data_IF_648915641513
#
_entry.id   IF_648915641513
#
_cell.length_a   1.000
_cell.length_b   1.000
_cell.length_c   1.000
_cell.angle_alpha   90.00
_cell.angle_beta   90.00
_cell.angle_gamma   90.00
#
_symmetry.space_group_name_H-M   'P 1'
#
loop_
_entity.id
_entity.type
_entity.pdbx_description
1 polymer ?
#
# COMPACT_ATOMS: atom_id res chain seq x y z
N UNK A 1 0.26 -1.30 39.21
CA UNK A 1 0.14 -3.11 38.64
C UNK A 1 -1.17 -2.52 37.41
N UNK A 2 -0.77 -2.13 36.53
CA UNK A 2 -2.04 -1.51 35.90
C UNK A 2 -1.83 -1.67 34.11
N UNK A 3 -0.80 -1.52 33.82
CA UNK A 3 -0.67 -1.19 32.69
C UNK A 3 -0.77 -2.35 31.13
N UNK A 4 -0.44 -3.76 31.40
CA UNK A 4 -0.48 -4.69 31.06
C UNK A 4 -1.68 -5.57 30.69
N UNK A 5 -2.97 -4.95 31.04
CA UNK A 5 -4.39 -5.65 30.43
C UNK A 5 -4.74 -4.71 29.07
N UNK A 6 -4.17 -3.09 29.06
CA UNK A 6 -4.50 -2.86 27.62
C UNK A 6 -4.10 -3.58 26.33
N UNK A 7 -2.65 -4.01 26.77
CA UNK A 7 -1.71 -5.12 25.70
C UNK A 7 -2.71 -6.10 25.06
N UNK A 8 -3.22 -6.79 26.04
CA UNK A 8 -3.78 -8.36 25.76
C UNK A 8 -5.44 -7.55 24.97
N UNK A 9 -6.25 -6.47 25.17
CA UNK A 9 -7.01 -6.15 24.68
C UNK A 9 -7.05 -6.03 22.88
N UNK A 10 -5.91 -5.28 22.66
CA UNK A 10 -5.41 -5.40 21.13
C UNK A 10 -5.54 -6.59 20.58
N UNK A 11 -4.94 -7.73 20.65
CA UNK A 11 -4.34 -8.66 20.09
C UNK A 11 -5.85 -9.36 20.13
N UNK A 12 -7.38 -8.85 20.56
CA UNK A 12 -8.33 -10.07 20.45
C UNK A 12 -9.23 -9.34 18.81
N UNK A 13 -8.32 -8.01 18.64
CA UNK A 13 -9.42 -7.38 17.03
C UNK A 13 -8.41 -7.88 15.98
N UNK A 14 -7.61 -9.17 15.89
CA UNK A 14 -6.87 -9.59 14.80
C UNK A 14 -7.78 -10.67 14.60
N UNK A 15 -9.40 -10.73 14.32
CA UNK A 15 -9.70 -11.52 13.60
C UNK A 15 -9.54 -10.75 11.83
N UNK A 16 -8.28 -11.80 11.59
CA UNK A 16 -8.57 -11.58 10.04
C UNK A 16 -9.48 -12.53 9.27
N UNK A 17 -10.61 -10.93 8.94
CA UNK A 17 -11.64 -11.24 7.77
C UNK A 17 -10.85 -11.60 7.01
N UNK A 18 -10.99 -13.02 6.97
CA UNK A 18 -10.41 -13.58 5.42
C UNK A 18 -11.25 -13.03 4.14
N UNK A 19 -10.95 -11.46 4.24
CA UNK A 19 -11.29 -10.97 2.39
C UNK A 19 -10.33 -11.22 1.72
N UNK A 20 -10.79 -11.83 0.53
CA UNK A 20 -10.20 -12.67 -0.50
C UNK A 20 -9.52 -11.11 -0.98
N UNK A 21 -8.07 -11.24 -1.04
CA UNK A 21 -7.01 -10.50 -1.24
C UNK A 21 -6.53 -10.27 -3.13
N UNK A 22 -7.02 -9.06 -2.59
CA UNK A 22 -6.90 -8.00 -4.25
C UNK A 22 -5.43 -7.64 -4.66
N UNK A 23 -5.38 -7.35 -6.05
CA UNK A 23 -4.10 -7.29 -6.40
C UNK A 23 -4.38 -5.87 -6.96
N UNK A 24 -3.39 -4.83 -6.37
CA UNK A 24 -3.40 -3.43 -7.10
C UNK A 24 -2.02 -3.28 -8.16
N UNK A 25 -2.48 -2.94 -9.32
CA UNK A 25 -1.40 -2.68 -10.36
C UNK A 25 -1.59 -0.57 -10.50
N UNK A 26 -0.01 -0.30 -10.65
CA UNK A 26 -0.42 0.89 -10.71
C UNK A 26 0.97 1.74 -10.59
N UNK A 27 0.56 3.26 -10.40
CA UNK A 27 1.84 4.58 -10.91
C UNK A 27 2.41 4.62 -9.42
N UNK A 28 3.49 4.76 -9.06
CA UNK A 28 3.63 5.42 -7.14
C UNK A 28 4.80 6.64 -7.60
N UNK A 29 4.53 7.35 -6.72
CA UNK A 29 5.16 8.56 -6.52
C UNK A 29 5.85 8.32 -5.21
N UNK A 30 6.89 8.82 -5.24
CA UNK A 30 7.54 9.18 -3.78
C UNK A 30 7.57 10.59 -3.59
N UNK A 31 6.89 10.80 -2.42
CA UNK A 31 7.06 11.95 -1.70
C UNK A 31 8.24 12.36 -0.78
N UNK A 32 9.11 13.54 -1.32
CA UNK A 32 10.38 13.88 -0.68
C UNK A 32 11.26 14.57 -1.27
N UNK A 33 10.96 16.06 -1.59
CA UNK A 33 11.56 17.29 -1.82
C UNK A 33 10.82 17.29 -3.17
N UNK A 34 12.55 18.16 -4.27
CA UNK A 34 11.72 18.31 -4.97
C UNK A 34 11.11 16.65 -5.98
N UNK A 35 9.88 16.51 -6.33
CA UNK A 35 9.57 15.41 -6.99
C UNK A 35 9.64 15.63 -8.36
N UNK A 36 10.46 14.97 -9.02
CA UNK A 36 11.55 14.65 -10.27
C UNK A 36 10.72 13.73 -10.64
N UNK A 37 11.18 12.99 -12.17
CA UNK A 37 10.51 12.15 -13.38
C UNK A 37 11.28 10.88 -12.74
N UNK A 38 12.38 10.82 -11.68
CA UNK A 38 12.87 9.79 -11.01
C UNK A 38 12.09 9.30 -9.84
N UNK A 39 10.78 10.05 -9.17
CA UNK A 39 10.17 9.27 -7.69
C UNK A 39 8.97 9.04 -8.83
N UNK A 40 8.78 8.80 -9.95
CA UNK A 40 7.45 8.35 -10.48
C UNK A 40 8.29 6.85 -10.90
N UNK A 41 7.12 5.78 -10.70
CA UNK A 41 7.50 4.71 -10.64
C UNK A 41 6.03 3.58 -11.02
N UNK A 42 6.95 2.57 -11.01
CA UNK A 42 5.39 1.47 -11.26
C UNK A 42 4.97 0.96 -9.54
N UNK A 43 4.16 0.18 -9.34
CA UNK A 43 3.40 0.00 -8.35
C UNK A 43 2.65 -1.71 -8.47
N UNK A 44 3.05 -2.42 -7.97
CA UNK A 44 2.36 -3.96 -7.81
C UNK A 44 2.07 -4.26 -6.54
N UNK A 45 0.94 -4.14 -5.71
CA UNK A 45 0.67 -4.85 -4.47
C UNK A 45 -0.42 -5.68 -4.06
N UNK A 46 -0.34 -6.91 -2.62
CA UNK A 46 -1.40 -7.19 -2.72
C UNK A 46 -1.93 -6.23 -1.26
N UNK A 47 -3.63 -6.05 -1.79
CA UNK A 47 -4.31 -5.84 -0.70
C UNK A 47 -5.51 -6.44 0.26
N UNK A 48 -5.93 -6.36 1.14
CA UNK A 48 -5.82 -6.68 2.24
C UNK A 48 -7.69 -7.33 1.70
N UNK A 49 -8.26 -7.07 0.96
CA UNK A 49 -9.76 -7.10 0.06
C UNK A 49 -9.58 -6.84 -1.21
N UNK A 50 -10.32 -7.48 -2.09
CA UNK A 50 -10.68 -7.08 -3.19
C UNK A 50 -12.25 -6.51 -3.67
N UNK A 51 -13.01 -6.01 -2.25
CA UNK A 51 -14.04 -6.19 -2.89
C UNK A 51 -14.51 -4.35 -3.01
N UNK A 52 -15.20 -3.57 -3.81
CA UNK A 52 -14.84 -2.59 -4.16
C UNK A 52 -16.03 -1.14 -2.81
N UNK A 53 -15.24 -0.30 -2.80
CA UNK A 53 -15.82 0.80 -2.35
C UNK A 53 -15.80 1.08 -0.82
N UNK A 54 -14.03 0.14 -0.76
CA UNK A 54 -13.29 -0.03 0.62
C UNK A 54 -12.27 0.20 1.03
N UNK A 55 -11.56 0.57 2.31
CA UNK A 55 -10.61 1.36 2.66
C UNK A 55 -9.77 -0.21 2.70
N UNK A 56 -8.52 -0.56 2.17
CA UNK A 56 -7.42 -1.68 1.95
C UNK A 56 -6.53 -1.08 3.03
N UNK A 57 -5.69 -1.83 3.57
CA UNK A 57 -4.62 -2.29 3.94
C UNK A 57 -3.70 -3.31 2.89
N UNK A 58 -2.62 -2.55 2.43
CA UNK A 58 -1.74 -3.49 1.08
C UNK A 58 0.07 -2.99 1.67
N UNK A 59 0.87 -4.28 0.99
CA UNK A 59 1.84 -4.04 0.66
C UNK A 59 2.38 -4.60 -0.66
N UNK A 60 3.57 -4.23 -0.91
CA UNK A 60 3.89 -4.66 -2.64
C UNK A 60 5.13 -3.69 -2.63
N UNK A 61 5.43 -4.16 -3.82
CA UNK A 61 6.97 -3.34 -4.70
C UNK A 61 6.93 -2.03 -5.30
N UNK A 62 7.54 -1.28 -5.55
CA UNK A 62 7.96 -0.36 -6.29
C UNK A 62 8.80 -0.31 -7.04
N UNK A 63 9.01 -0.05 -8.84
CA UNK A 63 9.83 -0.19 -9.83
C UNK A 63 10.01 1.33 -9.80
N UNK A 64 11.49 2.16 -10.33
CA UNK A 64 11.42 3.13 -10.47
C UNK A 64 12.36 3.29 -11.70
N UNK A 65 12.10 3.23 -12.90
CA UNK A 65 12.77 2.66 -14.44
C UNK A 65 13.63 4.18 -14.39
N UNK A 66 13.21 5.46 -13.92
CA UNK A 66 14.01 6.46 -14.31
C UNK A 66 15.26 6.61 -12.81
N UNK A 67 15.04 6.06 -11.69
CA UNK A 67 15.66 5.47 -10.93
C UNK A 67 17.38 5.59 -11.07
N UNK A 68 18.15 5.57 -9.72
CA UNK A 68 19.68 5.37 -10.15
C UNK A 68 19.97 4.84 -9.27
N UNK A 69 20.36 2.90 -9.63
CA UNK A 69 21.19 2.15 -8.26
C UNK A 69 20.21 1.74 -7.73
N UNK A 70 20.21 1.64 -6.46
CA UNK A 70 19.37 0.83 -5.44
C UNK A 70 18.01 1.42 -5.22
N UNK A 71 17.45 2.95 -5.86
CA UNK A 71 16.39 3.57 -5.58
C UNK A 71 16.05 2.85 -7.11
N UNK A 72 16.14 1.84 -7.15
CA UNK A 72 15.46 1.32 -8.83
C UNK A 72 14.16 0.82 -8.40
N UNK A 73 14.43 0.25 -6.80
CA UNK A 73 13.60 -0.94 -6.56
C UNK A 73 12.72 -0.64 -5.13
N UNK A 74 11.67 -0.76 -4.92
CA UNK A 74 11.37 -0.30 -3.35
C UNK A 74 10.36 -1.20 -2.81
N UNK A 75 10.61 -1.41 -1.39
CA UNK A 75 9.24 -2.30 -0.54
C UNK A 75 8.44 -1.39 0.35
N UNK A 76 6.90 -1.52 -0.37
CA UNK A 76 6.14 -0.36 0.12
C UNK A 76 5.20 -1.02 1.12
N UNK A 77 4.71 -0.27 2.08
CA UNK A 77 3.19 -0.76 2.85
C UNK A 77 2.50 0.43 3.11
N UNK A 78 0.49 0.61 3.38
CA UNK A 78 0.27 1.71 3.26
C UNK A 78 -1.20 0.99 3.27
N UNK A 79 -2.11 1.93 3.60
CA UNK A 79 -3.22 2.41 3.22
C UNK A 79 -3.88 3.31 2.54
N UNK A 80 -5.36 2.89 1.55
CA UNK A 80 -6.07 3.43 0.89
C UNK A 80 -7.28 2.74 0.44
N UNK A 81 -7.89 3.26 -0.47
CA UNK A 81 -9.42 3.01 -0.92
C UNK A 81 -9.77 3.06 -2.32
N UNK A 82 -9.99 1.30 -2.55
CA UNK A 82 -10.40 1.07 -3.60
C UNK A 82 -12.20 1.34 -4.02
N UNK A 83 -12.28 1.90 -5.10
CA UNK A 83 -13.18 1.80 -5.59
C UNK A 83 -13.44 0.90 -6.70
N UNK A 84 -14.44 0.61 -7.36
CA UNK A 84 -14.71 -0.39 -8.72
C UNK A 84 -13.77 -0.85 -9.56
N UNK A 85 -12.76 0.15 -9.78
CA UNK A 85 -12.18 -0.21 -10.81
C UNK A 85 -10.84 0.25 -10.56
N UNK A 86 -10.69 1.95 -9.76
CA UNK A 86 -9.57 2.51 -8.98
C UNK A 86 -9.26 2.49 -8.01
N UNK A 87 -8.10 2.35 -7.50
CA UNK A 87 -7.36 2.98 -5.90
C UNK A 87 -6.13 3.42 -5.91
N UNK A 88 -6.52 4.52 -4.70
CA UNK A 88 -5.71 5.40 -4.45
C UNK A 88 -5.20 4.59 -2.61
N UNK A 89 -3.97 4.64 -2.60
CA UNK A 89 -3.35 4.23 -1.28
C UNK A 89 -1.85 5.21 -1.05
N UNK A 90 -2.26 5.54 0.36
CA UNK A 90 -0.70 6.18 0.37
C UNK A 90 -0.12 5.06 1.44
N UNK A 91 1.30 5.58 1.34
CA UNK A 91 1.95 4.71 2.07
C UNK A 91 3.68 5.27 2.82
N UNK A 92 4.38 3.84 2.89
CA UNK A 92 5.92 4.05 3.29
C UNK A 92 6.88 2.89 2.54
N UNK A 93 7.63 3.75 2.06
CA UNK A 93 8.83 2.90 0.93
C UNK A 93 9.44 2.51 2.22
N UNK A 94 9.59 1.22 2.81
CA UNK A 94 10.71 0.76 4.21
C UNK A 94 11.98 0.52 3.02
N UNK A 95 11.91 0.14 1.71
CA UNK A 95 13.75 0.12 1.64
C UNK A 95 13.85 1.40 1.29
N UNK A 96 13.54 2.19 0.85
CA UNK A 96 13.65 3.89 0.29
C UNK A 96 13.45 5.21 1.81
N UNK A 97 13.04 4.73 2.65
CA UNK A 97 12.34 5.43 4.10
C UNK A 97 11.70 6.97 3.67
N UNK A 98 10.87 6.12 2.42
CA UNK A 98 9.95 7.59 1.96
C UNK A 98 8.58 7.30 2.10
N UNK A 99 7.95 8.35 2.47
CA UNK A 99 6.29 8.32 1.79
C UNK A 99 6.10 8.22 0.60
N UNK A 100 4.98 7.02 0.18
CA UNK A 100 4.91 6.96 -1.16
C UNK A 100 3.05 7.37 -1.54
N UNK A 101 2.62 7.60 -2.73
CA UNK A 101 1.20 7.77 -3.16
C UNK A 101 1.41 6.89 -4.27
N UNK A 102 0.31 6.30 -4.29
CA UNK A 102 0.12 5.08 -5.15
C UNK A 102 -1.34 5.12 -6.00
N UNK A 103 -1.44 5.42 -7.06
CA UNK A 103 -2.46 5.13 -7.70
C UNK A 103 -2.83 4.46 -9.13
N UNK A 104 -4.37 3.85 -9.05
CA UNK A 104 -3.85 2.55 -10.01
C UNK A 104 -5.06 1.85 -10.39
N UNK A 105 -4.77 0.76 -10.91
CA UNK A 105 -6.23 -0.01 -10.85
C UNK A 105 -6.26 -1.02 -10.37
N UNK A 106 -7.20 -1.78 -9.62
CA UNK A 106 -7.52 -2.50 -8.49
C UNK A 106 -8.50 -3.95 -9.17
N UNK A 107 -7.84 -4.83 -9.06
CA UNK A 107 -8.81 -6.04 -9.71
C UNK A 107 -10.21 -6.30 -8.26
N UNK A 108 -10.88 -5.46 -8.67
CA UNK A 108 -12.20 -5.47 -8.02
C UNK A 108 -13.17 -7.22 -8.18
N UNK A 109 -13.45 -7.72 -7.24
CA UNK A 109 -14.75 -8.29 -7.37
C UNK A 109 -16.29 -8.32 -6.57
N UNK A 110 -17.32 -8.00 -6.91
CA UNK A 110 -18.42 -7.40 -6.72
C UNK A 110 -19.07 -8.42 -6.08
N UNK A 111 -18.64 -9.96 -5.62
CA UNK A 111 -19.37 -10.78 -4.64
C UNK A 111 -19.82 -10.51 -3.74
#
# INVERSE_FOLDING_TARGET
MKKWLVAASLVSLCSFAQAESGVFLGLSMQLGGNISARDIGLTAKVVSSNREDRAVLGGGINVYPFGSGPTRVGLDVGAGYQGSRFGAMVGYDLLLGRPTLNAGYVNTSNR
#
